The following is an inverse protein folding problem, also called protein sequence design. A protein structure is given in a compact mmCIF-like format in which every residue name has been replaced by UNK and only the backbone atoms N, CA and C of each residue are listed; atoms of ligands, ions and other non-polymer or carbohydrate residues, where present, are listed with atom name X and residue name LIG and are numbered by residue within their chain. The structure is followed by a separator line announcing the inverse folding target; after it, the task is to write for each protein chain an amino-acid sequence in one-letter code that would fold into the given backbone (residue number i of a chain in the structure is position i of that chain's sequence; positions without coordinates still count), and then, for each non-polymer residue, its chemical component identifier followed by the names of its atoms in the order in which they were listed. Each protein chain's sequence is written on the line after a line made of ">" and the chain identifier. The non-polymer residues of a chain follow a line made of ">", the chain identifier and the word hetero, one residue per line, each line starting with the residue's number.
data_IF_792242468927
#
_entry.id   IF_792242468927
#
_cell.length_a   1.000
_cell.length_b   1.000
_cell.length_c   1.000
_cell.angle_alpha   90.00
_cell.angle_beta   90.00
_cell.angle_gamma   90.00
#
_symmetry.space_group_name_H-M   'P 1'
#
loop_
_entity.id
_entity.type
_entity.pdbx_description
1 polymer ?
#
# COMPACT_ATOMS: atom_id res chain seq x y z
N UNK A 1 -18.28 3.12 -15.39
CA UNK A 1 -18.55 3.21 -13.71
C UNK A 1 -18.08 4.75 -13.28
N UNK A 2 -18.82 5.40 -12.43
CA UNK A 2 -18.50 6.37 -12.46
C UNK A 2 -17.37 6.13 -11.01
N UNK A 3 -16.33 7.36 -10.87
CA UNK A 3 -15.43 7.01 -9.56
C UNK A 3 -16.24 7.44 -8.56
N UNK A 4 -15.85 6.39 -7.52
CA UNK A 4 -16.39 6.65 -6.45
C UNK A 4 -15.51 7.71 -5.36
N UNK A 5 -14.28 8.16 -5.75
CA UNK A 5 -13.43 9.41 -5.47
C UNK A 5 -12.74 10.06 -6.69
N UNK A 6 -13.56 10.91 -7.63
CA UNK A 6 -13.20 11.69 -8.14
C UNK A 6 -12.25 12.36 -8.45
N UNK A 7 -11.88 12.76 -7.44
CA UNK A 7 -10.79 14.19 -7.04
C UNK A 7 -9.35 12.91 -6.32
N UNK A 8 -9.58 11.95 -6.42
CA UNK A 8 -8.27 10.60 -6.37
C UNK A 8 -7.57 10.24 -7.17
N UNK A 9 -6.54 10.07 -7.07
CA UNK A 9 -5.38 8.89 -8.30
C UNK A 9 -6.13 7.70 -7.81
N UNK A 10 -6.53 7.16 -6.82
CA UNK A 10 -6.58 5.42 -6.51
C UNK A 10 -7.63 5.00 -7.39
N UNK A 11 -8.16 5.35 -8.28
CA UNK A 11 -9.04 4.14 -9.49
C UNK A 11 -8.37 4.53 -10.58
N UNK A 12 -7.44 3.87 -10.84
CA UNK A 12 -6.85 4.03 -12.38
C UNK A 12 -7.52 3.55 -13.13
N UNK A 13 -6.88 4.51 -14.75
CA UNK A 13 -8.27 3.91 -15.82
C UNK A 13 -7.40 2.88 -16.19
N UNK A 14 -8.08 1.74 -17.13
CA UNK A 14 -7.52 0.55 -17.40
C UNK A 14 -6.25 0.24 -18.40
N UNK A 15 -6.28 1.87 -19.09
CA UNK A 15 -4.68 2.09 -20.17
C UNK A 15 -4.07 2.67 -19.29
N UNK A 16 -4.03 3.11 -17.85
CA UNK A 16 -2.77 3.68 -16.74
C UNK A 16 -2.42 2.17 -15.97
N UNK A 17 -3.29 1.52 -15.75
CA UNK A 17 -3.44 0.30 -14.98
C UNK A 17 -2.22 -0.74 -15.74
N UNK A 18 -2.66 -0.96 -17.33
CA UNK A 18 -1.45 -1.45 -17.71
C UNK A 18 -0.38 -1.25 -18.50
N UNK A 19 0.04 0.31 -17.89
CA UNK A 19 1.26 0.71 -18.07
C UNK A 19 1.39 1.35 -16.73
N UNK A 20 1.31 0.98 -15.63
CA UNK A 20 1.43 1.82 -14.17
C UNK A 20 3.01 1.29 -14.16
N UNK A 21 3.23 0.63 -13.71
CA UNK A 21 5.06 -0.29 -13.92
C UNK A 21 5.73 0.14 -14.79
N UNK A 22 5.70 -0.24 -15.86
CA UNK A 22 6.21 0.94 -16.93
C UNK A 22 6.55 2.44 -16.88
N UNK A 23 5.40 3.15 -16.62
CA UNK A 23 5.64 4.45 -16.52
C UNK A 23 6.07 4.54 -15.34
N UNK A 24 6.14 4.20 -13.62
CA UNK A 24 6.70 5.04 -12.92
C UNK A 24 8.24 4.52 -13.13
N UNK A 25 8.81 3.11 -13.13
CA UNK A 25 10.00 3.05 -13.50
C UNK A 25 10.71 3.59 -14.97
N UNK A 26 9.80 4.04 -15.72
CA UNK A 26 10.28 5.35 -16.48
C UNK A 26 10.57 6.86 -16.14
N UNK A 27 9.14 7.12 -15.06
CA UNK A 27 9.63 8.25 -14.31
C UNK A 27 10.74 8.25 -12.90
N UNK A 28 10.83 7.02 -12.60
CA UNK A 28 12.09 7.16 -12.02
C UNK A 28 13.26 6.67 -12.79
N UNK A 29 13.61 6.74 -13.37
CA UNK A 29 14.57 6.26 -14.13
C UNK A 29 15.27 4.96 -13.72
N UNK A 30 13.95 3.77 -13.96
CA UNK A 30 14.28 2.24 -13.84
C UNK A 30 14.76 2.34 -12.07
N UNK A 31 14.72 2.85 -11.35
CA UNK A 31 15.01 2.75 -9.98
C UNK A 31 13.82 2.22 -9.05
N UNK A 32 12.42 2.69 -9.52
CA UNK A 32 11.32 2.24 -8.72
C UNK A 32 11.56 0.83 -8.28
N UNK A 33 11.66 0.06 -9.61
CA UNK A 33 12.23 -1.84 -9.28
C UNK A 33 12.90 -1.91 -8.09
N UNK A 34 14.00 -1.44 -8.29
CA UNK A 34 14.98 -1.73 -6.79
C UNK A 34 14.44 -1.27 -5.72
N UNK A 35 13.45 0.30 -6.25
CA UNK A 35 13.07 0.41 -4.67
C UNK A 35 11.94 -0.55 -4.06
N UNK A 36 11.04 -0.99 -4.54
CA UNK A 36 10.25 -1.51 -4.38
C UNK A 36 10.75 -3.26 -3.85
N UNK A 37 11.54 -3.66 -4.35
CA UNK A 37 12.38 -4.72 -3.75
C UNK A 37 13.14 -4.78 -2.58
N UNK A 38 13.82 -3.61 -2.41
CA UNK A 38 14.23 -3.09 -1.23
C UNK A 38 13.54 -2.83 0.04
N UNK A 39 11.86 -2.00 0.25
CA UNK A 39 11.01 -2.03 0.95
C UNK A 39 10.37 -3.10 0.83
N UNK A 40 10.19 -4.38 0.22
CA UNK A 40 9.78 -5.16 -0.16
C UNK A 40 10.78 -6.30 1.55
N UNK A 41 11.65 -6.30 0.82
CA UNK A 41 13.16 -7.07 1.87
C UNK A 41 12.70 -6.40 3.26
N UNK A 42 12.78 -5.14 3.50
CA UNK A 42 12.52 -4.70 4.75
C UNK A 42 11.22 -4.67 5.80
N UNK A 43 10.13 -5.79 4.64
CA UNK A 43 8.92 -6.12 5.58
C UNK A 43 9.28 -7.26 6.31
N UNK A 44 10.76 -7.60 6.36
CA UNK A 44 11.25 -8.87 7.09
C UNK A 44 10.13 -10.51 7.06
N UNK A 45 9.40 -10.42 6.14
CA UNK A 45 8.73 -11.73 5.95
C UNK A 45 9.41 -13.21 6.27
N UNK A 46 8.65 -13.27 7.24
CA UNK A 46 8.95 -15.18 7.66
C UNK A 46 7.96 -16.00 6.97
N UNK A 47 8.80 -17.05 6.61
CA UNK A 47 8.29 -18.39 5.56
C UNK A 47 6.83 -18.68 6.25
N UNK A 48 6.22 -18.56 6.84
CA UNK A 48 4.86 -18.63 7.54
C UNK A 48 3.99 -17.78 7.57
N UNK A 49 4.21 -16.58 7.35
CA UNK A 49 3.31 -15.34 7.69
C UNK A 49 2.09 -15.33 6.68
N UNK A 50 1.44 -15.27 7.42
CA UNK A 50 -0.21 -14.75 6.52
C UNK A 50 -0.05 -13.36 6.06
N UNK A 51 -0.11 -12.79 4.77
CA UNK A 51 -0.10 -11.35 4.43
C UNK A 51 -1.25 -11.17 3.56
N UNK A 52 -2.14 -9.53 3.68
CA UNK A 52 -2.61 -8.89 3.54
C UNK A 52 -2.56 -8.05 3.39
N UNK A 53 -2.69 -7.53 1.38
CA UNK A 53 -1.95 -6.52 0.68
C UNK A 53 -3.20 -5.71 0.27
N UNK A 54 -3.73 -4.50 0.66
CA UNK A 54 -4.91 -3.81 0.91
C UNK A 54 -4.56 -3.01 -0.73
N UNK A 55 -5.32 -2.77 -1.65
CA UNK A 55 -5.58 -2.22 -2.33
C UNK A 55 -3.78 -2.75 -3.46
N UNK A 56 -3.57 -4.29 -4.01
CA UNK A 56 -3.09 -4.57 -4.51
C UNK A 56 -2.51 -4.77 -5.79
N UNK A 57 -3.71 -3.81 -6.27
CA UNK A 57 -3.82 -3.73 -8.08
C UNK A 57 -3.06 -4.95 -8.71
N UNK A 58 -2.08 -4.96 -9.67
CA UNK A 58 -1.89 -6.36 -10.93
C UNK A 58 -0.91 -6.88 -9.70
N UNK A 59 -0.87 -7.62 -8.28
CA UNK A 59 -0.13 -8.41 -8.16
C UNK A 59 0.88 -8.32 -7.64
N UNK A 60 1.77 -7.54 -8.49
CA UNK A 60 3.63 -7.10 -8.26
C UNK A 60 4.04 -7.55 -7.07
N UNK A 61 3.39 -6.48 -6.27
CA UNK A 61 3.83 -7.14 -5.12
C UNK A 61 3.94 -8.03 -4.28
N UNK A 62 2.68 -8.23 -4.24
CA UNK A 62 1.88 -9.89 -4.07
C UNK A 62 3.66 -10.82 -4.68
N UNK A 63 3.72 -11.04 -5.77
CA UNK A 63 4.53 -11.60 -6.56
C UNK A 63 5.87 -11.51 -5.56
N UNK A 64 6.49 -10.64 -4.94
CA UNK A 64 7.64 -9.62 -4.71
C UNK A 64 7.83 -10.01 -3.38
N UNK A 65 6.51 -10.35 -2.50
CA UNK A 65 6.10 -10.96 -1.05
C UNK A 65 6.56 -12.21 -1.20
N UNK A 66 5.97 -13.05 -2.11
CA UNK A 66 5.70 -14.66 -2.52
C UNK A 66 7.04 -14.91 -2.12
N UNK A 67 7.87 -14.51 -2.86
CA UNK A 67 9.66 -15.26 -2.81
C UNK A 67 10.13 -15.39 -1.61
N UNK A 68 9.86 -15.03 -0.30
CA UNK A 68 9.99 -15.08 1.10
C UNK A 68 9.02 -15.95 1.64
N UNK A 69 7.87 -16.47 0.91
CA UNK A 69 7.11 -17.38 1.47
C UNK A 69 7.01 -18.76 1.38
N UNK A 70 6.66 -19.84 2.26
CA UNK A 70 6.41 -21.17 1.96
C UNK A 70 4.95 -21.26 1.19
N UNK A 71 5.40 -22.91 0.28
CA UNK A 71 4.06 -22.84 -0.08
C UNK A 71 2.81 -22.71 0.39
N UNK A 72 2.45 -23.02 1.98
CA UNK A 72 1.47 -23.50 3.00
C UNK A 72 1.17 -21.88 3.74
N UNK A 73 1.92 -20.87 3.53
CA UNK A 73 1.70 -19.92 3.55
C UNK A 73 0.46 -19.27 3.12
N UNK A 74 -0.46 -18.01 3.18
CA UNK A 74 -1.20 -17.40 2.52
C UNK A 74 -0.88 -15.71 2.29
N UNK A 75 -1.58 -15.18 1.14
CA UNK A 75 -1.40 -14.17 0.59
C UNK A 75 -2.75 -13.74 -0.09
N UNK A 76 -3.35 -12.79 0.58
CA UNK A 76 -4.80 -12.11 0.34
C UNK A 76 -4.37 -10.46 -0.50
N UNK A 77 -4.89 -10.25 -1.93
CA UNK A 77 -4.55 -9.34 -2.14
C UNK A 77 -6.37 -8.84 -2.24
N UNK A 78 -6.51 -7.12 -2.11
CA UNK A 78 -8.04 -6.79 -1.81
C UNK A 78 -7.83 -5.60 -2.92
N UNK A 79 -8.82 -5.68 -4.17
CA UNK A 79 -9.27 -4.67 -5.14
C UNK A 79 -9.88 -4.15 -5.32
N UNK A 80 -10.78 -3.11 -6.27
CA UNK A 80 -12.29 -2.96 -6.32
C UNK A 80 -12.16 -2.93 -8.02
N UNK A 81 -10.72 -2.73 -8.29
CA UNK A 81 -10.96 -2.51 -9.77
C UNK A 81 -10.70 -4.45 -10.59
N UNK A 82 -11.77 -4.34 -11.31
CA UNK A 82 -11.63 -5.70 -12.74
C UNK A 82 -10.51 -5.70 -13.17
N UNK A 83 -10.30 -4.70 -13.82
CA UNK A 83 -9.00 -5.31 -14.71
C UNK A 83 -8.38 -5.07 -14.20
N UNK A 84 -7.63 -4.54 -12.76
CA UNK A 84 -6.39 -4.70 -11.75
C UNK A 84 -6.78 -6.96 -11.83
N UNK A 85 -8.06 -6.97 -11.06
CA UNK A 85 -8.38 -8.25 -11.21
C UNK A 85 -7.81 -9.60 -12.46
N UNK A 86 -8.38 -9.09 -13.09
CA UNK A 86 -7.71 -9.63 -14.32
C UNK A 86 -6.17 -9.15 -14.92
N UNK A 87 -5.64 -9.22 -14.41
CA UNK A 87 -3.88 -8.78 -14.86
C UNK A 87 -3.49 -9.41 -13.19
N UNK A 88 -4.00 -9.85 -12.45
CA UNK A 88 -3.64 -10.32 -11.23
C UNK A 88 -3.84 -11.78 -11.47
N UNK A 89 -4.68 -12.31 -11.70
CA UNK A 89 -5.09 -13.81 -12.23
C UNK A 89 -4.30 -14.24 -13.51
N UNK A 90 -4.04 -13.22 -14.13
CA UNK A 90 -2.98 -13.81 -14.82
C UNK A 90 -1.45 -13.97 -14.40
N UNK A 91 -0.89 -12.87 -13.97
CA UNK A 91 0.38 -12.89 -13.13
C UNK A 91 0.37 -13.78 -11.82
N UNK A 92 -0.84 -13.80 -10.65
CA UNK A 92 -0.50 -14.92 -9.39
C UNK A 92 -1.62 -16.06 -9.72
N UNK A 93 -2.36 -15.80 -10.80
CA UNK A 93 -3.37 -17.22 -11.01
C UNK A 93 -2.59 -19.13 -11.13
N UNK A 94 -1.26 -18.92 -11.14
CA UNK A 94 -0.35 -20.57 -10.84
C UNK A 94 -0.25 -20.31 -9.32
N UNK A 95 -0.10 -19.09 -8.64
CA UNK A 95 0.16 -19.67 -6.90
C UNK A 95 -1.22 -20.20 -5.70
N UNK A 96 -0.92 -21.51 -5.58
CA UNK A 96 -2.11 -21.54 -4.89
C UNK A 96 -2.59 -21.24 -3.13
N UNK A 97 -1.05 -20.51 -3.16
CA UNK A 97 -1.02 -19.77 -1.73
C UNK A 97 -1.85 -18.32 -1.93
N UNK A 98 -1.92 -17.82 -2.91
CA UNK A 98 -2.44 -16.47 -3.29
C UNK A 98 -3.65 -16.45 -3.84
N UNK A 99 -4.29 -15.06 -3.45
CA UNK A 99 -5.58 -15.07 -3.58
C UNK A 99 -6.01 -13.68 -3.88
N UNK A 100 -6.81 -13.51 -5.28
CA UNK A 100 -7.66 -12.31 -4.93
C UNK A 100 -9.10 -12.02 -4.36
N UNK A 101 -9.40 -10.91 -3.83
CA UNK A 101 -10.89 -10.86 -3.47
C UNK A 101 -11.50 -9.27 -3.64
N UNK A 102 -12.33 -9.41 -4.73
CA UNK A 102 -13.15 -7.59 -5.12
C UNK A 102 -13.68 -7.60 -3.93
N UNK A 103 -12.86 -6.54 -3.18
CA UNK A 103 -13.33 -5.68 -2.10
C UNK A 103 -12.97 -4.60 -1.70
N UNK A 104 -13.61 -3.58 -1.17
CA UNK A 104 -13.39 -2.36 -0.43
C UNK A 104 -12.64 -2.54 0.65
N UNK A 105 -11.83 -1.64 0.58
CA UNK A 105 -10.78 -1.85 1.89
C UNK A 105 -10.89 -0.23 2.91
N UNK A 106 -11.98 0.49 2.43
CA UNK A 106 -12.54 1.54 2.44
C UNK A 106 -14.02 1.59 3.72
N UNK A 107 -14.17 0.78 3.25
CA UNK A 107 -15.80 -0.06 4.28
C UNK A 107 -14.97 -1.03 5.10
N UNK A 108 -15.84 -1.25 6.09
CA UNK A 108 -15.72 -2.11 7.28
C UNK A 108 -16.11 -3.43 5.97
N UNK A 109 -14.86 -4.32 5.91
CA UNK A 109 -15.14 -5.85 5.44
C UNK A 109 -14.53 -7.32 6.64
N UNK A 110 -15.12 -8.23 5.96
CA UNK A 110 -14.50 -9.71 7.06
C UNK A 110 -13.65 -10.09 6.28
N UNK A 111 -12.68 -11.47 7.16
CA UNK A 111 -12.28 -12.10 6.64
C UNK A 111 -12.33 -13.05 7.74
N UNK A 112 -11.73 -14.12 7.36
CA UNK A 112 -12.37 -15.67 8.49
C UNK A 112 -10.89 -15.76 8.87
N UNK A 113 -9.91 -14.79 8.94
CA UNK A 113 -8.40 -14.63 9.47
C UNK A 113 -7.78 -13.75 9.84
N UNK A 114 -7.00 -14.09 10.45
CA UNK A 114 -6.09 -13.22 11.09
C UNK A 114 -4.44 -12.94 10.13
N UNK A 115 -3.82 -11.83 10.03
CA UNK A 115 -3.00 -11.95 9.36
C UNK A 115 -1.56 -11.45 9.87
N UNK A 116 -0.46 -12.29 9.95
CA UNK A 116 0.81 -11.38 10.32
C UNK A 116 1.48 -9.92 10.40
N UNK A 117 1.05 -9.95 9.28
CA UNK A 117 1.30 -8.61 8.40
C UNK A 117 0.14 -7.88 7.32
N UNK A 118 -0.10 -6.85 7.31
CA UNK A 118 -0.95 -6.33 6.20
C UNK A 118 -0.15 -5.30 5.76
N UNK A 119 -0.24 -4.67 4.33
CA UNK A 119 0.64 -4.22 3.85
C UNK A 119 -0.39 -3.07 2.60
N UNK A 120 0.06 -2.00 2.36
CA UNK A 120 -0.83 -1.01 1.77
C UNK A 120 0.15 -0.38 1.36
N UNK A 121 0.26 0.05 -0.64
CA UNK A 121 1.14 0.51 -1.04
C UNK A 121 0.73 1.89 -1.96
N UNK A 122 1.17 2.92 -1.64
CA UNK A 122 0.53 3.69 -2.49
C UNK A 122 -0.81 4.37 -3.28
N UNK A 123 -1.73 3.85 -1.72
CA UNK A 123 -3.28 3.63 -1.52
C UNK A 123 -3.72 4.62 -0.54
N UNK A 124 -3.12 4.72 0.13
CA UNK A 124 -3.68 5.12 1.35
C UNK A 124 -4.21 6.80 1.65
N UNK A 125 -2.92 7.36 0.94
CA UNK A 125 -2.53 9.09 0.90
C UNK A 125 -3.97 9.18 -0.02
N UNK A 126 -4.37 8.43 -0.98
CA UNK A 126 -5.27 8.94 -1.99
C UNK A 126 -6.85 8.90 -1.52
N UNK A 127 -6.69 8.64 -0.12
CA UNK A 127 -8.08 8.81 0.49
C UNK A 127 -8.41 10.32 1.44
N UNK A 128 -9.84 10.45 1.50
CA UNK A 128 -9.97 11.17 2.38
C UNK A 128 -9.65 11.01 3.97
N UNK A 129 -9.18 11.83 4.78
CA UNK A 129 -8.70 11.41 6.09
C UNK A 129 -9.60 10.51 6.97
N UNK A 130 -10.71 11.05 7.12
CA UNK A 130 -12.33 10.21 7.52
C UNK A 130 -12.31 8.74 7.00
N UNK A 131 -11.87 8.33 5.38
CA UNK A 131 -11.86 7.01 5.25
C UNK A 131 -10.71 6.52 5.54
N UNK A 132 -9.48 7.02 5.71
CA UNK A 132 -8.02 6.22 6.11
C UNK A 132 -8.26 5.61 7.29
N UNK A 133 -8.90 6.46 8.28
CA UNK A 133 -9.58 6.08 10.04
C UNK A 133 -9.89 4.53 9.53
N UNK A 134 -11.18 4.45 8.54
CA UNK A 134 -11.89 2.88 8.19
C UNK A 134 -10.67 1.62 7.79
N UNK A 135 -9.87 2.25 6.90
CA UNK A 135 -8.68 1.28 6.11
C UNK A 135 -7.70 0.99 7.98
N UNK A 136 -7.65 1.93 8.57
CA UNK A 136 -6.48 2.24 10.10
C UNK A 136 -7.29 0.62 10.59
N UNK A 137 -8.43 0.99 10.94
CA UNK A 137 -9.26 -0.10 11.86
C UNK A 137 -9.56 -0.96 11.13
N UNK A 138 -10.09 -1.59 10.04
CA UNK A 138 -9.51 -2.71 8.67
C UNK A 138 -8.50 -3.46 9.11
N UNK A 139 -7.28 -2.98 9.06
CA UNK A 139 -5.94 -3.50 9.29
C UNK A 139 -5.67 -3.88 10.99
N UNK A 140 -6.17 -2.85 11.79
CA UNK A 140 -6.05 -3.51 13.27
C UNK A 140 -6.82 -4.45 13.49
N UNK A 141 -8.24 -4.83 12.92
CA UNK A 141 -8.83 -5.63 13.02
C UNK A 141 -8.67 -6.84 12.66
N UNK A 142 -7.83 -7.19 11.16
CA UNK A 142 -7.49 -8.20 10.76
C UNK A 142 -6.04 -8.70 11.25
N UNK A 143 -5.04 -7.79 11.71
CA UNK A 143 -4.44 -8.14 12.09
C UNK A 143 -3.93 -9.60 13.78
N UNK A 144 -2.60 -10.36 13.73
CA UNK A 144 -2.75 -10.78 15.48
C UNK A 144 -2.02 -9.91 16.18
N UNK A 145 -2.72 -10.10 17.57
CA UNK A 145 -1.05 -9.16 18.54
C UNK A 145 0.60 -9.68 18.13
N UNK A 146 0.77 -8.61 18.20
CA UNK A 146 2.45 -8.70 17.32
C UNK A 146 2.50 -8.61 16.06
N UNK A 147 1.39 -8.87 15.16
CA UNK A 147 1.34 -8.16 13.82
C UNK A 147 1.75 -7.29 13.37
N UNK A 148 1.72 -6.49 12.09
CA UNK A 148 2.55 -5.14 12.21
C UNK A 148 1.29 -5.19 10.63
N UNK A 149 1.19 -3.32 10.56
CA UNK A 149 0.52 -2.82 9.71
C UNK A 149 1.52 -1.48 9.11
N UNK A 150 1.64 -2.11 8.04
CA UNK A 150 3.09 -1.81 7.06
C UNK A 150 2.37 -1.27 5.77
N UNK A 151 2.90 0.43 5.76
CA UNK A 151 2.53 1.44 5.06
C UNK A 151 4.04 1.92 4.48
N UNK A 152 3.70 2.01 2.80
CA UNK A 152 4.50 2.25 1.77
C UNK A 152 3.78 3.48 1.13
N UNK A 153 4.28 4.38 1.73
CA UNK A 153 3.69 6.05 1.05
C UNK A 153 4.58 6.70 1.38
N UNK A 154 4.08 8.16 1.00
CA UNK A 154 4.60 9.59 1.45
C UNK A 154 4.99 9.84 2.89
N UNK A 155 5.95 10.04 2.92
CA UNK A 155 6.89 10.49 4.28
C UNK A 155 5.83 11.79 4.66
N UNK A 156 5.92 12.32 5.94
CA UNK A 156 5.59 13.49 6.49
C UNK A 156 6.90 14.72 6.03
N UNK A 157 7.05 15.83 5.36
CA UNK A 157 7.82 16.62 4.51
C UNK A 157 7.07 17.90 4.67
N UNK A 158 7.36 19.26 5.04
CA UNK A 158 7.22 20.16 4.35
C UNK A 158 7.43 21.09 2.75
N UNK A 159 6.49 20.68 2.24
CA UNK A 159 6.27 21.14 1.17
C UNK A 159 7.05 22.35 1.21
N UNK A 160 7.57 23.18 1.38
CA UNK A 160 7.84 24.75 1.43
C UNK A 160 9.54 24.65 1.34
N UNK A 161 9.95 23.18 1.97
CA UNK A 161 11.20 23.09 2.12
C UNK A 161 11.68 22.49 1.08
N UNK A 162 10.84 22.06 0.13
CA UNK A 162 10.97 21.03 -1.38
C UNK A 162 11.61 22.02 -2.37
N UNK A 163 12.63 21.77 -3.11
CA UNK A 163 13.01 22.15 -4.40
C UNK A 163 11.91 22.76 -5.37
N UNK A 164 11.98 23.44 -6.02
CA UNK A 164 10.96 24.39 -6.86
C UNK A 164 10.19 23.23 -7.78
N UNK A 165 11.60 22.93 -8.23
CA UNK A 165 10.72 21.73 -9.31
C UNK A 165 10.28 20.48 -9.24
N UNK A 166 10.63 19.71 -7.82
CA UNK A 166 10.27 18.50 -7.10
C UNK A 166 8.68 19.04 -6.41
N UNK A 167 8.58 19.99 -6.27
CA UNK A 167 6.95 20.80 -5.92
C UNK A 167 6.48 20.91 -6.99
N UNK A 168 6.59 21.55 -8.13
CA UNK A 168 6.14 21.48 -9.13
C UNK A 168 5.12 20.43 -9.79
N UNK A 169 6.15 19.29 -9.99
CA UNK A 169 6.19 18.00 -10.22
C UNK A 169 4.53 17.31 -9.22
N UNK A 170 5.08 17.43 -7.37
CA UNK A 170 4.42 16.61 -6.66
C UNK A 170 2.89 17.48 -6.99
N UNK A 171 2.58 18.81 -7.34
CA UNK A 171 1.26 19.66 -7.19
C UNK A 171 0.36 19.06 -8.64
N UNK A 172 1.22 18.65 -9.33
CA UNK A 172 0.68 18.21 -10.36
C UNK A 172 0.38 16.76 -10.65
N UNK A 173 1.03 15.89 -10.54
CA UNK A 173 0.92 14.29 -10.34
C UNK A 173 -0.45 14.15 -9.45
N UNK A 174 0.28 14.71 -7.86
CA UNK A 174 -0.62 14.11 -7.27
C UNK A 174 -1.99 14.71 -6.78
N UNK A 175 -2.85 13.89 -6.14
CA UNK A 175 -4.12 14.02 -5.87
C UNK A 175 -4.31 14.94 -4.52
N UNK A 176 -5.49 15.96 -4.47
CA UNK A 176 -5.05 16.76 -3.01
C UNK A 176 -5.39 16.17 -2.10
N UNK A 177 -5.97 14.95 -1.75
CA UNK A 177 -5.70 14.44 -0.45
C UNK A 177 -4.01 13.78 0.05
N UNK A 178 -3.62 13.90 -1.27
CA UNK A 178 -1.77 13.68 -0.66
C UNK A 178 -1.33 14.53 0.01
N UNK A 179 -1.66 15.65 -0.65
CA UNK A 179 -1.60 17.26 0.45
C UNK A 179 -1.74 17.33 1.97
N UNK A 180 -3.06 16.96 2.80
CA UNK A 180 -3.05 16.38 4.08
C UNK A 180 -2.25 15.38 4.73
N UNK A 181 -1.91 14.56 3.16
CA UNK A 181 -1.53 13.15 4.06
C UNK A 181 -0.39 13.86 4.37
N UNK A 182 0.96 14.50 3.64
CA UNK A 182 1.74 14.57 3.81
C UNK A 182 1.89 15.63 5.21
N UNK A 183 1.10 15.79 5.72
CA UNK A 183 1.29 17.03 6.40
C UNK A 183 0.58 16.55 7.80
N UNK A 184 0.13 15.23 8.29
CA UNK A 184 -0.24 14.53 9.12
C UNK A 184 0.73 13.80 10.41
N UNK A 185 0.65 13.65 11.73
CA UNK A 185 1.70 13.09 12.23
C UNK A 185 0.90 11.83 12.12
N UNK A 186 1.42 10.85 11.02
CA UNK A 186 0.79 8.81 11.09
C UNK A 186 1.33 8.35 12.10
N UNK A 187 2.26 8.40 13.30
CA UNK A 187 2.77 7.79 14.63
C UNK A 187 1.28 8.37 15.37
N UNK A 188 1.29 9.19 15.76
CA UNK A 188 0.46 9.70 16.29
C UNK A 188 -0.90 9.13 15.97
N UNK A 189 -1.36 9.06 14.84
CA UNK A 189 -2.92 9.04 14.40
C UNK A 189 -2.85 6.70 14.57
N UNK A 190 -1.75 6.48 14.13
CA UNK A 190 -1.47 5.09 14.53
C UNK A 190 -1.91 4.38 15.60
N UNK A 191 -1.75 5.33 17.02
CA UNK A 191 -1.23 5.01 18.55
C UNK A 191 -2.01 5.14 18.41
N UNK A 192 -3.48 6.27 18.59
CA UNK A 192 -5.01 6.05 18.64
C UNK A 192 -5.82 5.13 18.36
N UNK A 193 -5.43 4.18 17.30
CA UNK A 193 -5.88 2.86 16.75
C UNK A 193 -5.29 1.35 17.60
N UNK A 194 -4.41 1.82 18.55
CA UNK A 194 -3.71 0.83 19.66
C UNK A 194 -2.51 0.00 18.39
N UNK A 195 -2.06 0.71 17.51
CA UNK A 195 -0.58 0.68 16.92
C UNK A 195 0.67 0.83 18.21
N UNK A 196 1.77 0.20 18.30
CA UNK A 196 2.96 0.91 19.16
C UNK A 196 4.11 0.32 18.04
N UNK A 197 4.97 0.81 18.49
CA UNK A 197 6.74 0.03 18.10
C UNK A 197 6.96 0.36 16.39
N UNK A 198 7.12 1.50 16.43
CA UNK A 198 6.98 2.41 14.70
C UNK A 198 8.71 1.39 14.78
N UNK A 199 8.64 1.35 13.50
CA UNK A 199 9.84 1.11 12.50
C UNK A 199 10.30 1.87 11.56
N UNK A 200 10.44 2.75 10.59
CA UNK A 200 10.63 3.66 10.02
C UNK A 200 12.16 2.99 8.42
N UNK A 201 11.74 2.82 7.27
CA UNK A 201 12.64 2.55 6.01
C UNK A 201 12.47 4.24 5.35
N UNK A 202 13.23 4.89 4.89
CA UNK A 202 13.17 6.12 4.53
C UNK A 202 13.88 5.98 2.81
N UNK A 203 13.16 6.44 2.16
CA UNK A 203 13.31 6.52 0.71
C UNK A 203 13.57 7.71 -0.06
N UNK A 204 13.98 8.03 -1.47
CA UNK A 204 13.59 9.30 -2.63
C UNK A 204 13.80 10.50 -1.39
N UNK A 205 15.23 10.42 -0.51
CA UNK A 205 15.52 12.00 -0.23
C UNK A 205 14.42 11.80 1.14
N UNK A 206 13.59 11.14 1.71
CA UNK A 206 13.00 11.17 2.79
C UNK A 206 11.25 11.52 2.42
N UNK A 207 11.18 11.56 1.23
CA UNK A 207 9.35 11.69 0.86
C UNK A 207 8.79 10.42 0.64
N UNK A 208 9.25 9.33 0.23
CA UNK A 208 8.37 7.72 0.45
C UNK A 208 9.20 6.96 1.56
N UNK A 209 8.49 6.78 2.64
CA UNK A 209 8.65 5.83 3.86
C UNK A 209 8.08 4.84 3.59
N UNK A 210 8.37 3.17 4.12
CA UNK A 210 7.85 2.25 4.71
C UNK A 210 7.89 2.34 6.14
N UNK A 211 6.35 2.89 6.84
CA UNK A 211 6.33 2.62 8.01
C UNK A 211 5.53 1.57 8.54
N UNK A 212 6.07 0.58 9.45
CA UNK A 212 5.57 -0.66 10.21
C UNK A 212 5.39 -0.15 11.69
N UNK A 213 4.22 -0.72 12.30
CA UNK A 213 3.42 0.01 12.92
C UNK A 213 2.59 -1.78 13.87
N UNK A 214 3.07 -1.99 14.38
CA UNK A 214 3.10 -3.10 15.51
C UNK A 214 1.41 -3.09 16.09
N UNK A 215 0.97 -3.98 16.49
CA UNK A 215 -0.68 -4.29 16.83
C UNK A 215 -0.14 -4.98 18.52
N UNK A 216 -0.38 -4.34 19.74
CA UNK A 216 -0.26 -4.74 20.84
C UNK A 216 -1.06 -5.37 21.17
#
# INVERSE_FOLDING_TARGET
>A
MDKLYPDSGVELSEFIAKRYDKVMNIASFGLYKSFIKKAIKNLEIKQNDKILDLGCGTGRNILLMNKYLSKDSLLIGLDISEDMEKQFNTQCGKFQNIKFINKRIDQSFELNQKFDKIFISFVIHGFPHEIRKNIITNAYNHLKTGGTFNILDFAEFDMKKMPFHHRFIFKKIECKYAFDFIERDWKNILKEYGFNNFDENHYFKNYVRLLKAEKI
#
